data_IF_059618022511
#
_entry.id   IF_059618022511
#
_cell.length_a   1.000
_cell.length_b   1.000
_cell.length_c   1.000
_cell.angle_alpha   90.00
_cell.angle_beta   90.00
_cell.angle_gamma   90.00
#
_symmetry.space_group_name_H-M   'P 1'
#
loop_
_entity.id
_entity.type
_entity.pdbx_description
1 polymer ?
#
# COMPACT_ATOMS: atom_id res chain seq x y z
N UNK A 1 -15.46 6.62 25.10
CA UNK A 1 -13.98 7.11 25.46
C UNK A 1 -14.14 6.71 27.46
N UNK A 2 -14.79 6.49 28.45
CA UNK A 2 -14.09 6.10 29.36
C UNK A 2 -13.59 4.43 29.47
N UNK A 3 -13.78 3.56 28.37
CA UNK A 3 -12.83 2.30 28.24
C UNK A 3 -11.72 2.64 27.57
N UNK A 4 -11.51 3.87 27.12
CA UNK A 4 -10.51 3.73 27.12
C UNK A 4 -9.11 4.96 27.79
N UNK A 5 -9.93 4.99 29.08
CA UNK A 5 -8.89 5.91 29.92
C UNK A 5 -9.40 7.18 30.03
N UNK A 6 -9.84 7.68 29.34
CA UNK A 6 -10.68 9.02 29.23
C UNK A 6 -11.58 9.91 30.09
N UNK A 7 -11.06 10.17 31.05
CA UNK A 7 -12.02 10.55 32.41
C UNK A 7 -12.09 11.64 33.02
N UNK A 8 -13.23 12.24 33.99
CA UNK A 8 -13.12 13.42 34.36
C UNK A 8 -13.13 14.75 33.76
N UNK A 9 -12.10 16.03 33.90
CA UNK A 9 -12.37 16.99 33.29
C UNK A 9 -11.91 17.01 31.74
N UNK A 10 -11.42 15.59 31.03
CA UNK A 10 -10.99 15.75 29.55
C UNK A 10 -12.38 14.94 28.98
N UNK A 11 -13.01 14.17 29.62
CA UNK A 11 -14.38 13.84 29.27
C UNK A 11 -15.41 15.00 29.02
N UNK A 12 -15.49 15.45 30.23
CA UNK A 12 -16.30 16.87 30.23
C UNK A 12 -16.41 17.95 29.54
N UNK A 13 -14.79 17.68 28.78
CA UNK A 13 -14.69 18.72 27.99
C UNK A 13 -14.86 18.62 26.64
N UNK A 14 -14.52 17.21 25.94
CA UNK A 14 -15.05 16.73 24.88
C UNK A 14 -15.99 16.67 24.42
N UNK A 15 -17.07 16.16 25.78
CA UNK A 15 -18.83 16.26 25.67
C UNK A 15 -19.07 18.13 25.69
N UNK A 16 -18.33 18.49 25.97
CA UNK A 16 -18.70 20.22 25.87
C UNK A 16 -18.51 20.43 23.97
N UNK A 17 -17.15 20.61 23.46
CA UNK A 17 -16.58 20.29 22.48
C UNK A 17 -17.97 19.40 21.46
N UNK A 18 -18.75 18.82 21.91
CA UNK A 18 -19.97 17.67 20.43
C UNK A 18 -20.64 18.49 20.34
N UNK A 19 -21.39 18.71 21.79
CA UNK A 19 -22.77 19.15 22.27
C UNK A 19 -23.01 21.12 21.80
N UNK A 20 -24.23 21.53 21.40
CA UNK A 20 -24.98 22.82 21.39
C UNK A 20 -24.00 23.23 19.96
N UNK A 21 -23.72 22.06 18.69
CA UNK A 21 -22.42 23.18 18.18
C UNK A 21 -23.57 23.69 16.64
N UNK A 22 -23.50 24.81 16.11
CA UNK A 22 -23.91 25.41 15.29
C UNK A 22 -23.20 25.55 14.15
N UNK A 23 -24.11 25.65 12.60
CA UNK A 23 -23.14 25.81 11.65
C UNK A 23 -23.86 26.75 10.46
N UNK A 24 -23.46 27.69 10.16
CA UNK A 24 -23.48 28.38 9.08
C UNK A 24 -22.94 28.39 7.79
N UNK A 25 -23.45 28.88 6.65
CA UNK A 25 -22.28 28.80 5.42
C UNK A 25 -22.57 30.74 5.24
N UNK A 26 -21.27 30.32 4.49
CA UNK A 26 -20.63 32.30 4.64
C UNK A 26 -20.67 32.19 2.62
N UNK A 27 -21.12 33.09 2.35
CA UNK A 27 -21.03 33.67 1.04
C UNK A 27 -20.38 35.01 0.39
N UNK A 28 -19.27 35.47 0.12
CA UNK A 28 -19.55 37.02 0.20
C UNK A 28 -19.50 37.64 1.32
N UNK A 29 -19.44 37.21 2.30
CA UNK A 29 -19.26 37.83 3.35
C UNK A 29 -20.87 37.76 3.87
N UNK A 30 -21.87 37.27 3.68
CA UNK A 30 -22.89 37.17 3.97
C UNK A 30 -23.37 35.86 4.63
N UNK A 31 -24.18 36.08 5.53
CA UNK A 31 -24.00 34.99 6.50
C UNK A 31 -25.37 33.97 6.49
N UNK A 32 -25.78 32.86 6.32
CA UNK A 32 -26.77 32.10 6.69
C UNK A 32 -27.90 32.10 8.25
N UNK A 33 -28.90 31.89 8.64
CA UNK A 33 -29.08 31.55 9.46
C UNK A 33 -28.24 30.40 9.95
N UNK A 34 -28.10 30.63 11.57
CA UNK A 34 -27.40 28.87 12.32
C UNK A 34 -28.15 28.33 11.96
N UNK A 35 -27.82 26.98 11.53
CA UNK A 35 -28.14 25.53 11.76
C UNK A 35 -27.84 24.66 13.00
N UNK A 36 -28.52 23.71 13.43
CA UNK A 36 -27.99 22.71 14.63
C UNK A 36 -27.14 21.94 13.72
N UNK A 37 -26.31 21.55 14.93
CA UNK A 37 -25.21 19.87 14.04
C UNK A 37 -25.97 19.27 15.16
N UNK A 38 -26.39 18.30 14.78
CA UNK A 38 -27.21 16.87 15.77
C UNK A 38 -25.94 15.74 15.45
N UNK A 39 -25.02 15.49 14.70
CA UNK A 39 -24.29 14.13 14.58
C UNK A 39 -22.79 14.72 14.25
N UNK A 40 -21.68 13.68 13.59
CA UNK A 40 -20.51 13.64 13.21
C UNK A 40 -19.75 14.77 14.31
N UNK A 41 -18.10 15.04 13.73
CA UNK A 41 -17.08 15.96 14.68
C UNK A 41 -17.15 17.19 14.01
N UNK A 42 -16.11 17.99 14.17
CA UNK A 42 -16.25 19.43 13.86
C UNK A 42 -14.63 18.67 12.65
N UNK A 43 -15.04 19.14 11.49
CA UNK A 43 -14.17 19.54 10.34
C UNK A 43 -13.25 20.40 10.47
N UNK A 44 -12.04 19.36 10.35
CA UNK A 44 -10.44 20.95 10.32
C UNK A 44 -9.94 21.06 11.86
N UNK A 45 -11.06 20.31 12.74
CA UNK A 45 -10.17 20.43 14.40
C UNK A 45 -9.07 19.19 14.40
N UNK A 46 -8.28 19.23 14.78
CA UNK A 46 -7.45 18.34 15.82
C UNK A 46 -8.02 16.88 15.86
N UNK A 47 -9.06 17.10 17.53
CA UNK A 47 -9.67 16.53 17.82
C UNK A 47 -10.82 15.37 16.85
N UNK A 48 -11.26 16.23 15.49
CA UNK A 48 -12.34 15.28 15.27
C UNK A 48 -11.57 13.94 14.57
N UNK A 49 -10.41 13.77 13.95
CA UNK A 49 -9.58 12.62 13.45
C UNK A 49 -9.74 11.40 14.75
N UNK A 50 -9.24 12.08 15.74
CA UNK A 50 -8.70 11.07 16.73
C UNK A 50 -10.48 10.75 17.57
N UNK A 51 -11.39 11.32 17.62
CA UNK A 51 -13.06 11.38 18.21
C UNK A 51 -13.53 9.94 17.13
N UNK A 52 -13.37 9.70 16.12
CA UNK A 52 -13.22 9.35 14.70
C UNK A 52 -13.20 7.88 14.88
N UNK A 53 -12.02 7.90 14.96
CA UNK A 53 -10.74 6.96 15.37
C UNK A 53 -11.35 5.77 15.99
N UNK A 54 -11.60 6.55 17.71
CA UNK A 54 -12.06 6.00 19.07
C UNK A 54 -13.43 5.27 18.50
N UNK A 55 -14.35 6.27 17.78
CA UNK A 55 -15.77 5.80 17.40
C UNK A 55 -15.88 4.71 16.58
N UNK A 56 -14.63 4.31 15.82
CA UNK A 56 -14.86 3.28 14.91
C UNK A 56 -13.86 2.05 15.30
N UNK A 57 -13.15 1.99 16.65
CA UNK A 57 -12.22 1.12 16.42
C UNK A 57 -13.23 -0.60 17.08
N UNK A 58 -14.47 -0.03 17.84
CA UNK A 58 -14.51 -1.43 17.81
C UNK A 58 -15.77 -2.10 16.48
N UNK A 59 -15.77 -1.56 15.77
CA UNK A 59 -16.62 -2.12 14.30
C UNK A 59 -15.58 -3.70 14.53
N UNK A 60 -14.47 -3.85 14.08
CA UNK A 60 -13.93 -5.41 14.33
C UNK A 60 -14.40 -6.34 14.87
N UNK A 61 -14.91 -6.10 16.57
CA UNK A 61 -14.67 -6.95 17.30
C UNK A 61 -16.42 -7.76 16.89
N UNK A 62 -17.42 -7.54 16.13
CA UNK A 62 -18.37 -8.39 15.68
C UNK A 62 -18.21 -9.08 14.70
N UNK A 63 -16.33 -8.78 14.18
CA UNK A 63 -16.45 -9.89 12.62
C UNK A 63 -15.46 -10.88 12.53
N UNK A 64 -15.68 -11.84 12.31
CA UNK A 64 -14.84 -13.23 11.93
C UNK A 64 -14.00 -13.01 10.92
N UNK A 65 -14.26 -12.42 9.50
CA UNK A 65 -12.90 -12.21 8.54
C UNK A 65 -12.57 -10.94 9.11
N UNK A 66 -11.25 -11.14 8.65
CA UNK A 66 -10.03 -9.86 8.41
C UNK A 66 -10.31 -8.80 7.94
N UNK A 67 -10.32 -7.55 8.65
CA UNK A 67 -11.10 -5.97 8.85
C UNK A 67 -9.56 -5.40 8.95
N UNK A 68 -9.26 -4.56 7.62
CA UNK A 68 -8.75 -3.29 7.53
C UNK A 68 -9.53 -2.02 7.70
N UNK A 69 -9.62 -0.87 8.50
CA UNK A 69 -9.70 0.39 8.64
C UNK A 69 -8.90 1.26 8.23
N UNK A 70 -9.31 2.37 7.39
CA UNK A 70 -7.95 3.83 7.11
C UNK A 70 -9.67 4.83 7.22
N UNK A 71 -9.56 5.53 8.10
CA UNK A 71 -10.50 6.65 8.42
C UNK A 71 -11.76 6.11 8.28
N UNK A 72 -12.80 6.69 6.88
CA UNK A 72 -14.01 5.96 7.04
C UNK A 72 -13.88 5.11 5.83
N UNK A 73 -12.86 4.62 5.16
CA UNK A 73 -13.12 3.44 4.51
C UNK A 73 -12.55 2.05 5.24
N UNK A 74 -13.31 1.37 4.84
CA UNK A 74 -13.55 -0.12 5.41
C UNK A 74 -13.51 -1.46 4.40
N UNK A 75 -12.58 -2.62 5.07
CA UNK A 75 -12.28 -3.47 3.88
C UNK A 75 -12.58 -4.65 5.00
N UNK A 76 -13.08 -5.72 4.13
CA UNK A 76 -13.66 -6.76 4.55
C UNK A 76 -13.11 -7.73 3.78
N UNK A 77 -11.74 -9.06 4.18
CA UNK A 77 -11.57 -9.79 3.43
C UNK A 77 -12.18 -11.29 3.83
N UNK A 78 -12.02 -12.28 3.22
CA UNK A 78 -12.84 -13.46 3.46
C UNK A 78 -12.22 -14.13 1.99
N UNK A 79 -11.28 -15.47 2.95
CA UNK A 79 -10.81 -16.55 1.83
C UNK A 79 -12.20 -17.45 1.41
N UNK A 80 -12.24 -17.54 0.37
CA UNK A 80 -13.41 -18.62 -0.24
C UNK A 80 -12.09 -19.82 -0.66
N UNK A 81 -12.81 -20.90 -0.12
CA UNK A 81 -12.41 -22.34 -0.05
C UNK A 81 -13.00 -23.08 -1.35
N UNK A 82 -12.60 -23.49 -2.43
CA UNK A 82 -13.15 -23.99 -3.50
C UNK A 82 -13.53 -25.75 -2.66
N UNK A 83 -14.65 -26.25 -3.23
CA UNK A 83 -15.25 -27.70 -2.79
C UNK A 83 -14.24 -28.63 -3.16
N UNK A 84 -13.88 -28.86 -3.83
CA UNK A 84 -12.48 -29.41 -4.05
C UNK A 84 -11.36 -29.57 -2.90
N UNK A 85 -11.04 -28.54 -2.54
CA UNK A 85 -10.21 -28.50 -1.52
C UNK A 85 -10.75 -28.91 -0.18
N UNK A 86 -12.06 -28.62 -0.05
CA UNK A 86 -13.17 -28.62 1.41
C UNK A 86 -12.41 -30.08 1.83
N UNK A 87 -12.71 -30.99 1.03
CA UNK A 87 -12.28 -32.10 1.48
C UNK A 87 -11.21 -32.94 2.15
N UNK A 88 -10.16 -32.38 1.59
CA UNK A 88 -9.26 -32.42 2.24
C UNK A 88 -8.44 -31.68 3.55
N UNK A 89 -9.19 -30.87 3.93
CA UNK A 89 -9.40 -29.89 5.39
C UNK A 89 -10.25 -30.40 6.55
N UNK A 90 -11.55 -30.80 6.05
CA UNK A 90 -12.15 -31.89 6.84
C UNK A 90 -11.37 -32.47 8.39
N UNK A 91 -10.68 -32.85 8.32
CA UNK A 91 -9.88 -33.71 8.80
C UNK A 91 -8.57 -32.54 9.91
N UNK A 92 -8.79 -30.76 9.82
CA UNK A 92 -7.74 -30.42 10.03
C UNK A 92 -9.19 -29.33 11.45
N UNK A 93 -9.93 -29.73 11.50
CA UNK A 93 -10.98 -29.03 12.75
C UNK A 93 -11.54 -28.01 12.66
N UNK A 94 -11.33 -27.08 11.44
CA UNK A 94 -12.13 -26.02 11.66
C UNK A 94 -12.33 -25.63 9.87
N UNK A 95 -13.80 -25.99 9.81
CA UNK A 95 -14.42 -25.77 8.17
C UNK A 95 -15.20 -24.37 8.68
N UNK A 96 -14.43 -23.24 8.16
CA UNK A 96 -15.68 -22.29 7.49
C UNK A 96 -15.77 -21.94 6.49
N UNK A 97 -16.94 -22.30 5.85
CA UNK A 97 -16.96 -21.47 4.55
C UNK A 97 -17.20 -19.95 4.17
N UNK A 98 -15.96 -19.37 4.04
CA UNK A 98 -15.69 -17.91 3.53
C UNK A 98 -16.83 -17.21 3.08
N UNK A 99 -18.07 -18.17 2.39
CA UNK A 99 -19.02 -17.25 1.62
C UNK A 99 -20.08 -16.70 2.50
N UNK A 100 -20.01 -17.77 3.52
CA UNK A 100 -21.31 -17.55 4.80
C UNK A 100 -20.85 -16.65 5.69
N UNK A 101 -19.93 -16.91 5.69
CA UNK A 101 -18.73 -15.91 7.19
C UNK A 101 -18.42 -14.65 6.60
N UNK A 102 -18.53 -14.15 5.40
CA UNK A 102 -18.30 -12.69 5.06
C UNK A 102 -19.68 -12.17 5.19
N UNK A 103 -21.33 -13.19 4.36
CA UNK A 103 -22.33 -12.20 4.62
C UNK A 103 -22.82 -12.35 5.95
N UNK A 104 -22.55 -13.37 6.91
CA UNK A 104 -22.73 -12.70 8.88
C UNK A 104 -22.11 -12.02 8.99
N UNK A 105 -20.95 -11.43 9.06
CA UNK A 105 -20.13 -10.29 8.94
C UNK A 105 -20.46 -8.81 8.76
N UNK A 106 -20.96 -8.62 7.14
CA UNK A 106 -21.45 -7.88 6.66
C UNK A 106 -22.93 -7.42 7.46
N UNK A 107 -23.71 -8.54 7.92
CA UNK A 107 -24.55 -8.11 8.50
C UNK A 107 -24.55 -8.11 10.25
N UNK A 108 -23.08 -8.39 10.61
CA UNK A 108 -22.96 -7.96 11.91
C UNK A 108 -22.42 -6.10 11.65
N UNK A 109 -21.90 -5.72 10.80
CA UNK A 109 -21.37 -4.56 10.82
C UNK A 109 -22.12 -3.91 10.75
N UNK A 110 -23.34 -4.12 9.73
CA UNK A 110 -24.88 -3.52 9.52
C UNK A 110 -25.27 -3.18 11.16
N UNK A 111 -25.58 -4.15 11.94
CA UNK A 111 -26.21 -4.13 13.28
C UNK A 111 -24.93 -3.17 13.87
N UNK A 112 -23.67 -3.25 13.95
CA UNK A 112 -23.13 -2.25 14.79
C UNK A 112 -23.85 -0.92 14.14
N UNK A 113 -23.79 -0.64 13.20
CA UNK A 113 -23.92 1.06 12.23
C UNK A 113 -24.85 1.44 12.98
N UNK A 114 -26.41 0.05 13.03
CA UNK A 114 -27.76 0.28 13.61
C UNK A 114 -27.53 0.90 14.95
N UNK A 115 -26.88 0.65 15.74
CA UNK A 115 -26.26 0.74 17.24
C UNK A 115 -25.47 2.06 17.40
N UNK A 116 -24.86 2.20 16.95
CA UNK A 116 -23.97 3.80 16.67
C UNK A 116 -25.16 4.52 15.28
N UNK A 117 -25.49 4.67 15.05
CA UNK A 117 -26.31 5.38 14.37
C UNK A 117 -25.96 5.85 13.21
N UNK A 118 -24.70 5.14 12.93
CA UNK A 118 -24.27 5.24 11.37
C UNK A 118 -25.14 4.69 10.50
N UNK A 119 -24.69 5.43 9.29
CA UNK A 119 -25.25 4.56 7.74
C UNK A 119 -23.99 4.60 6.90
N UNK A 120 -24.60 3.07 6.00
CA UNK A 120 -23.50 3.06 5.07
C UNK A 120 -24.16 3.36 3.86
N UNK A 121 -23.35 4.25 3.04
CA UNK A 121 -23.54 4.91 1.69
C UNK A 121 -23.42 3.15 0.72
N UNK A 122 -24.53 2.40 0.86
CA UNK A 122 -24.86 0.97 0.20
C UNK A 122 -24.50 1.15 -1.56
N UNK A 123 -24.52 2.11 -2.03
CA UNK A 123 -24.36 2.51 -3.33
C UNK A 123 -22.87 2.42 -4.07
N UNK A 124 -21.97 2.52 -2.54
CA UNK A 124 -20.56 3.16 -2.81
C UNK A 124 -19.64 1.74 -1.99
N UNK A 125 -20.65 1.27 -1.68
CA UNK A 125 -19.87 -0.63 -1.06
C UNK A 125 -19.67 -1.39 -2.38
N UNK A 126 -19.15 -2.28 -2.68
CA UNK A 126 -18.66 -2.71 -3.70
C UNK A 126 -17.67 -3.69 -2.91
N UNK A 127 -17.99 -5.03 -4.20
CA UNK A 127 -17.39 -6.90 -3.86
C UNK A 127 -16.41 -6.65 -5.16
N UNK A 128 -15.30 -7.37 -4.39
CA UNK A 128 -13.89 -7.61 -5.64
C UNK A 128 -13.73 -9.40 -5.40
N UNK A 129 -14.51 -9.92 -6.32
CA UNK A 129 -13.94 -11.37 -6.57
C UNK A 129 -12.62 -11.64 -7.24
N UNK A 130 -11.65 -12.15 -6.46
CA UNK A 130 -10.35 -12.18 -6.40
C UNK A 130 -10.07 -13.89 -7.04
N UNK A 131 -9.75 -14.07 -7.63
CA UNK A 131 -8.70 -15.25 -8.56
C UNK A 131 -10.15 -15.77 -9.43
N UNK A 132 -9.46 -17.03 -10.03
CA UNK A 132 -10.43 -17.62 -11.26
C UNK A 132 -11.22 -18.28 -11.33
N UNK A 133 -10.97 -19.06 -9.48
CA UNK A 133 -12.10 -20.54 -9.04
C UNK A 133 -12.76 -19.27 -8.00
N UNK A 134 -13.00 -18.39 -8.04
CA UNK A 134 -13.92 -17.67 -6.91
C UNK A 134 -15.22 -17.93 -7.63
N UNK A 135 -16.16 -18.47 -7.09
CA UNK A 135 -17.94 -18.88 -7.44
C UNK A 135 -18.60 -17.63 -7.64
N UNK A 136 -17.92 -16.22 -7.30
CA UNK A 136 -18.99 -15.11 -7.46
C UNK A 136 -20.29 -15.08 -6.74
N UNK A 137 -20.37 -15.30 -5.53
CA UNK A 137 -21.58 -15.23 -4.89
C UNK A 137 -22.06 -13.79 -4.34
N UNK A 138 -23.37 -13.36 -4.76
CA UNK A 138 -23.40 -12.32 -4.67
C UNK A 138 -24.20 -12.04 -2.98
N UNK A 139 -23.42 -10.97 -2.28
CA UNK A 139 -23.77 -10.53 -1.35
C UNK A 139 -24.31 -9.53 -0.80
N UNK A 140 -25.21 -9.29 0.19
CA UNK A 140 -26.24 -7.99 0.28
C UNK A 140 -25.84 -7.52 1.34
N UNK A 141 -26.29 -6.08 1.53
CA UNK A 141 -26.34 -5.17 2.63
C UNK A 141 -27.61 -4.27 2.79
N UNK A 142 -28.20 -4.48 4.28
CA UNK A 142 -29.77 -3.67 3.98
C UNK A 142 -30.29 -4.39 2.86
N UNK A 143 -30.57 -5.76 2.72
CA UNK A 143 -31.70 -5.80 1.61
C UNK A 143 -31.18 -5.96 -0.09
N UNK A 144 -29.94 -5.07 -0.25
CA UNK A 144 -29.44 -4.92 -2.02
C UNK A 144 -28.25 -5.51 -2.11
N UNK A 145 -28.12 -6.21 -3.01
CA UNK A 145 -27.15 -6.13 -3.87
C UNK A 145 -25.95 -5.77 -3.94
N UNK A 146 -24.71 -5.75 -3.17
CA UNK A 146 -23.61 -4.85 -3.79
C UNK A 146 -23.04 -5.13 -4.80
N UNK A 147 -22.67 -4.09 -5.91
CA UNK A 147 -22.17 -3.75 -6.61
C UNK A 147 -21.07 -4.15 -6.65
N UNK A 148 -21.04 -5.74 -8.05
CA UNK A 148 -19.43 -6.40 -8.11
C UNK A 148 -18.38 -5.54 -9.17
N UNK A 149 -17.72 -5.53 -8.66
CA UNK A 149 -16.32 -4.72 -9.28
C UNK A 149 -15.38 -5.54 -10.18
N UNK A 150 -14.61 -5.24 -10.75
CA UNK A 150 -13.25 -5.55 -11.56
C UNK A 150 -12.03 -5.10 -10.99
N UNK A 151 -12.23 -3.87 -10.70
CA UNK A 151 -11.10 -2.82 -10.44
C UNK A 151 -11.73 -1.73 -9.65
N UNK A 152 -10.59 -1.66 -8.12
CA UNK A 152 -10.81 -0.13 -7.43
C UNK A 152 -9.89 0.38 -6.82
N UNK A 153 -10.04 2.10 -6.83
CA UNK A 153 -8.88 2.30 -6.09
C UNK A 153 -8.94 2.41 -4.51
N UNK A 154 -7.94 1.69 -3.97
CA UNK A 154 -7.56 1.53 -2.32
C UNK A 154 -6.11 2.32 -2.24
N UNK A 155 -6.61 3.21 -1.05
CA UNK A 155 -5.29 4.37 -0.82
C UNK A 155 -4.26 5.12 -1.42
N UNK A 156 -5.32 5.37 -3.08
CA UNK A 156 -4.39 5.84 -4.00
C UNK A 156 -3.67 4.99 -5.25
N UNK A 157 -4.02 3.43 -4.70
CA UNK A 157 -3.45 2.25 -6.01
C UNK A 157 -4.75 1.27 -6.37
N UNK A 158 -4.68 1.77 -7.15
CA UNK A 158 -5.93 0.95 -8.69
C UNK A 158 -5.52 -0.99 -8.48
N UNK A 159 -6.62 -1.56 -7.38
CA UNK A 159 -6.32 -2.89 -7.36
C UNK A 159 -7.15 -3.87 -8.47
N UNK A 160 -6.83 -4.17 -9.14
CA UNK A 160 -7.75 -5.47 -9.92
C UNK A 160 -7.98 -6.81 -9.40
N UNK A 161 -9.35 -7.38 -9.92
CA UNK A 161 -9.47 -8.75 -9.92
C UNK A 161 -8.11 -9.89 -10.15
N UNK A 162 -7.61 -9.47 -10.82
CA UNK A 162 -6.22 -9.90 -11.24
C UNK A 162 -5.12 -10.01 -10.59
N UNK A 163 -4.84 -9.18 -10.24
CA UNK A 163 -3.80 -8.67 -9.39
C UNK A 163 -2.70 -8.60 -10.35
N UNK A 164 -2.91 -7.69 -11.43
CA UNK A 164 -1.54 -7.47 -12.42
C UNK A 164 -1.56 -5.97 -12.23
N UNK A 165 -2.38 -5.17 -11.94
CA UNK A 165 -2.05 -3.55 -11.79
C UNK A 165 -1.64 -2.82 -12.73
N UNK A 166 -2.60 -3.07 -14.00
CA UNK A 166 -2.17 -2.37 -15.54
C UNK A 166 -2.71 -1.51 -15.48
N UNK A 167 -3.84 -1.15 -14.69
CA UNK A 167 -4.36 0.38 -14.82
C UNK A 167 -3.53 0.99 -14.18
N UNK A 168 -3.33 0.62 -12.85
CA UNK A 168 -2.61 1.43 -11.92
C UNK A 168 -1.30 2.10 -12.58
N UNK A 169 -0.65 1.14 -13.20
CA UNK A 169 0.79 1.33 -14.05
C UNK A 169 0.46 2.44 -14.78
N UNK A 170 -0.68 2.61 -15.64
CA UNK A 170 -0.79 3.06 -17.09
C UNK A 170 -1.27 4.61 -16.44
N UNK A 171 -2.21 4.25 -15.37
CA UNK A 171 -2.50 5.70 -14.82
C UNK A 171 -0.97 6.57 -13.58
N UNK A 172 -0.35 5.74 -13.21
CA UNK A 172 0.85 6.91 -12.52
C UNK A 172 1.59 7.09 -13.78
N UNK A 173 2.07 5.99 -14.79
CA UNK A 173 2.82 6.97 -16.04
C UNK A 173 2.18 8.03 -16.44
N UNK A 174 0.63 8.05 -16.98
CA UNK A 174 0.37 9.25 -17.72
C UNK A 174 0.09 10.35 -16.80
N UNK A 175 0.31 10.28 -15.51
CA UNK A 175 0.42 11.10 -13.93
C UNK A 175 2.18 11.92 -14.44
N UNK A 176 2.57 11.00 -14.40
CA UNK A 176 3.49 11.71 -14.46
C UNK A 176 4.51 12.66 -16.05
N UNK A 177 4.16 11.96 -17.06
CA UNK A 177 4.12 12.28 -17.81
C UNK A 177 3.46 13.71 -18.03
N UNK A 178 2.11 14.01 -17.58
CA UNK A 178 1.68 15.35 -17.44
C UNK A 178 2.15 16.03 -16.47
N UNK A 179 3.29 15.61 -15.58
CA UNK A 179 4.05 16.51 -14.85
C UNK A 179 5.48 17.02 -15.47
N UNK A 180 5.74 15.81 -16.06
CA UNK A 180 6.65 16.09 -17.05
C UNK A 180 6.52 17.17 -17.76
N UNK A 181 5.12 17.21 -18.90
CA UNK A 181 5.03 18.42 -19.35
C UNK A 181 4.50 19.99 -18.53
N UNK A 182 4.22 20.25 -17.56
CA UNK A 182 4.62 20.93 -17.02
C UNK A 182 5.34 21.70 -16.26
N UNK A 183 6.78 20.86 -15.82
CA UNK A 183 7.79 21.13 -15.76
C UNK A 183 8.97 21.51 -17.07
N UNK A 184 8.46 21.05 -18.25
CA UNK A 184 8.81 21.57 -19.33
C UNK A 184 7.99 23.14 -19.99
N UNK A 185 6.76 22.90 -19.71
CA UNK A 185 6.61 24.39 -20.24
C UNK A 185 6.71 25.67 -18.94
N UNK A 186 7.05 24.92 -17.99
CA UNK A 186 7.22 26.04 -17.13
C UNK A 186 8.76 26.95 -16.84
N UNK A 187 9.77 25.98 -16.80
CA UNK A 187 11.08 26.23 -17.11
C UNK A 187 11.27 26.38 -18.60
N UNK A 188 11.60 27.32 -19.00
CA UNK A 188 12.78 27.48 -20.71
C UNK A 188 14.15 27.45 -20.37
N UNK A 189 14.60 26.85 -18.86
CA UNK A 189 15.78 26.20 -19.15
C UNK A 189 15.67 25.43 -18.39
N UNK A 190 15.74 24.38 -18.12
CA UNK A 190 16.28 23.14 -17.01
C UNK A 190 17.36 22.07 -17.93
N UNK A 191 18.66 23.25 -16.30
CA UNK A 191 19.83 22.56 -16.43
C UNK A 191 20.22 21.31 -15.70
N UNK A 192 21.03 21.02 -14.84
CA UNK A 192 21.09 19.78 -13.99
C UNK A 192 20.39 19.97 -12.91
N UNK A 193 21.14 20.83 -12.44
CA UNK A 193 20.85 21.56 -10.80
C UNK A 193 18.99 21.90 -10.93
N UNK A 194 18.55 22.60 -11.44
CA UNK A 194 16.89 22.47 -11.35
C UNK A 194 16.24 21.48 -11.80
N UNK A 195 16.62 20.68 -12.72
CA UNK A 195 16.35 19.26 -12.69
C UNK A 195 16.85 18.25 -11.88
N UNK A 196 17.51 17.97 -11.23
CA UNK A 196 17.58 17.56 -9.61
C UNK A 196 16.59 18.06 -8.51
N UNK A 197 16.42 19.32 -8.56
CA UNK A 197 15.11 19.62 -7.33
C UNK A 197 13.75 19.02 -7.71
N UNK A 198 13.54 19.23 -9.10
CA UNK A 198 11.89 19.30 -9.90
C UNK A 198 11.78 17.65 -10.05
N UNK A 199 12.82 16.76 -10.71
CA UNK A 199 12.20 15.21 -10.63
C UNK A 199 12.03 14.81 -9.80
N UNK A 200 13.00 14.98 -8.80
CA UNK A 200 13.04 13.60 -7.30
C UNK A 200 11.98 14.07 -6.48
N UNK A 201 11.31 15.37 -6.56
CA UNK A 201 10.09 15.42 -5.65
C UNK A 201 9.15 15.86 -6.68
N UNK A 202 8.69 16.08 -7.41
CA UNK A 202 7.51 16.04 -8.50
C UNK A 202 7.14 15.01 -9.19
N UNK A 203 8.49 13.98 -10.02
CA UNK A 203 8.11 13.47 -10.96
C UNK A 203 8.05 11.49 -10.61
N UNK A 204 8.86 11.67 -9.79
CA UNK A 204 9.64 10.25 -9.26
C UNK A 204 8.63 9.98 -8.12
N UNK A 205 8.03 10.56 -6.97
CA UNK A 205 7.38 10.16 -6.01
C UNK A 205 5.87 9.27 -6.77
N UNK A 206 5.47 10.23 -7.74
CA UNK A 206 4.81 9.33 -8.57
C UNK A 206 4.75 8.48 -8.84
N UNK A 207 5.64 7.58 -9.21
CA UNK A 207 6.24 6.51 -10.13
C UNK A 207 6.57 5.07 -8.74
N UNK A 208 6.59 5.80 -7.37
CA UNK A 208 7.42 5.12 -6.74
C UNK A 208 6.64 4.89 -5.30
N UNK A 209 5.28 5.47 -5.44
CA UNK A 209 4.32 5.50 -4.46
C UNK A 209 3.88 3.77 -4.15
N UNK A 210 3.99 3.35 -2.95
CA UNK A 210 3.63 1.88 -2.43
C UNK A 210 4.12 0.86 -3.50
N UNK A 211 5.12 1.17 -4.18
CA UNK A 211 5.94 -0.02 -5.00
C UNK A 211 5.82 -1.51 -4.17
N UNK A 212 5.80 -1.77 -3.18
CA UNK A 212 5.86 -2.62 -2.49
C UNK A 212 4.91 -3.70 -2.89
N UNK A 213 3.11 -2.86 -3.49
CA UNK A 213 2.13 -3.45 -3.42
C UNK A 213 2.15 -4.31 -5.15
N UNK A 214 2.31 -3.87 -5.85
CA UNK A 214 2.19 -3.16 -6.82
C UNK A 214 3.55 -3.58 -8.38
N UNK A 215 4.38 -3.32 -7.80
CA UNK A 215 5.73 -3.73 -8.58
C UNK A 215 5.77 -5.03 -9.55
N UNK A 216 6.05 -4.07 -10.87
CA UNK A 216 5.93 -4.84 -12.09
C UNK A 216 6.37 -5.75 -12.46
N UNK A 217 6.18 -7.33 -12.43
CA UNK A 217 7.17 -8.02 -13.21
C UNK A 217 7.19 -8.49 -14.53
N UNK A 218 6.52 -8.07 -15.42
CA UNK A 218 6.19 -7.87 -16.71
C UNK A 218 7.20 -6.68 -17.62
N UNK A 219 7.73 -7.63 -18.16
CA UNK A 219 8.89 -6.51 -19.12
C UNK A 219 8.23 -5.18 -19.56
N UNK A 220 6.94 -5.83 -20.34
CA UNK A 220 6.52 -4.15 -20.54
C UNK A 220 6.38 -3.13 -19.87
N UNK A 221 6.03 -3.60 -18.75
CA UNK A 221 5.42 -2.29 -17.48
C UNK A 221 6.74 -1.63 -17.13
N UNK A 222 7.45 -2.99 -16.95
CA UNK A 222 9.00 -2.17 -15.96
C UNK A 222 9.24 -1.18 -16.98
N UNK A 223 9.38 -1.49 -18.47
CA UNK A 223 9.96 -0.71 -19.98
C UNK A 223 9.35 1.02 -19.78
N UNK A 224 7.80 0.69 -19.78
CA UNK A 224 6.76 1.65 -19.54
C UNK A 224 7.30 2.62 -18.39
N UNK A 225 7.10 2.32 -17.33
CA UNK A 225 7.77 3.19 -16.13
C UNK A 225 8.93 3.69 -16.46
N UNK A 226 9.97 2.72 -16.96
CA UNK A 226 11.56 3.23 -17.31
C UNK A 226 11.74 4.38 -18.46
N UNK A 227 10.87 4.22 -19.44
CA UNK A 227 10.47 5.22 -20.52
C UNK A 227 9.90 6.71 -19.90
N UNK A 228 9.75 7.23 -18.83
CA UNK A 228 9.07 8.10 -18.07
C UNK A 228 10.68 8.81 -17.69
N UNK A 229 11.18 8.32 -17.23
CA UNK A 229 13.04 8.77 -16.75
C UNK A 229 13.69 9.17 -17.58
N UNK A 230 13.62 8.11 -18.93
CA UNK A 230 14.42 8.14 -20.15
C UNK A 230 14.17 9.30 -21.33
N UNK A 231 12.65 9.29 -20.60
CA UNK A 231 11.74 10.95 -21.26
C UNK A 231 12.95 12.60 -20.45
N UNK A 232 12.42 12.14 -19.09
CA UNK A 232 12.79 13.51 -18.06
C UNK A 232 14.05 13.61 -18.53
N UNK A 233 15.21 12.59 -17.93
CA UNK A 233 16.49 13.13 -18.42
C UNK A 233 16.91 14.04 -19.62
N UNK A 234 16.04 13.62 -20.91
CA UNK A 234 16.10 14.58 -22.02
C UNK A 234 16.22 15.54 -21.73
N UNK A 235 15.22 16.03 -20.73
CA UNK A 235 14.93 17.35 -20.76
C UNK A 235 16.35 18.07 -20.32
N UNK A 236 16.62 17.96 -20.11
CA UNK A 236 18.39 18.53 -19.63
C UNK A 236 19.09 18.57 -20.59
N UNK A 237 19.58 19.92 -21.66
CA UNK A 237 19.71 19.95 -22.52
C UNK A 237 21.85 19.50 -22.67
N UNK A 238 21.84 19.70 -22.14
CA UNK A 238 23.29 19.37 -21.65
C UNK A 238 23.51 17.82 -22.04
N UNK A 239 22.69 16.98 -21.76
CA UNK A 239 22.63 15.31 -21.51
C UNK A 239 21.58 15.09 -22.93
N UNK A 240 20.76 15.55 -23.48
CA UNK A 240 20.06 14.98 -24.32
C UNK A 240 20.23 14.40 -25.51
N UNK A 241 21.74 14.56 -25.64
CA UNK A 241 22.38 13.53 -27.04
C UNK A 241 23.03 12.27 -26.45
N UNK A 242 23.38 12.27 -25.08
CA UNK A 242 23.92 11.43 -23.98
C UNK A 242 23.24 9.82 -24.17
N UNK A 243 24.32 8.70 -24.09
CA UNK A 243 23.29 7.25 -23.65
C UNK A 243 22.60 7.67 -22.34
N UNK A 244 21.46 6.72 -21.98
CA UNK A 244 20.66 6.99 -21.13
C UNK A 244 21.50 6.90 -20.36
N UNK A 245 22.25 5.94 -20.04
CA UNK A 245 23.14 5.06 -18.73
C UNK A 245 24.61 6.21 -18.37
N UNK A 246 24.49 6.83 -19.17
CA UNK A 246 25.75 7.82 -19.38
C UNK A 246 25.07 9.39 -18.53
N UNK A 247 23.56 9.33 -19.32
CA UNK A 247 22.69 10.53 -18.42
C UNK A 247 22.15 9.96 -16.93
N UNK A 248 22.17 8.88 -16.68
CA UNK A 248 22.11 8.46 -14.75
C UNK A 248 23.28 8.66 -14.33
N UNK A 249 24.43 8.38 -14.65
CA UNK A 249 25.51 8.44 -13.91
C UNK A 249 25.69 10.05 -13.95
N UNK A 250 25.59 10.91 -14.64
CA UNK A 250 26.20 12.63 -14.28
C UNK A 250 24.87 13.10 -13.77
N UNK A 251 23.94 12.59 -13.60
CA UNK A 251 22.85 12.93 -12.62
C UNK A 251 22.86 12.24 -11.82
N UNK A 252 23.18 11.55 -10.92
CA UNK A 252 23.78 10.53 -9.99
C UNK A 252 22.60 9.59 -9.56
N UNK A 253 21.86 9.03 -11.36
CA UNK A 253 20.54 8.66 -10.71
C UNK A 253 20.92 7.07 -11.19
N UNK A 254 20.02 6.14 -10.13
CA UNK A 254 19.99 4.67 -10.61
C UNK A 254 18.56 4.65 -11.45
N UNK A 255 18.00 3.22 -11.95
CA UNK A 255 16.61 2.95 -12.86
C UNK A 255 16.19 2.55 -11.90
N UNK A 256 14.85 3.39 -12.20
CA UNK A 256 13.95 2.68 -11.50
C UNK A 256 13.35 1.55 -10.70
N UNK A 257 13.97 0.87 -11.55
CA UNK A 257 13.84 -0.82 -11.62
C UNK A 257 14.52 -1.45 -9.75
N UNK A 258 15.96 -0.66 -9.89
CA UNK A 258 16.72 -0.86 -9.24
C UNK A 258 16.10 0.13 -8.15
N UNK A 259 15.73 1.24 -8.10
CA UNK A 259 14.83 2.33 -7.03
C UNK A 259 13.64 1.21 -6.51
N UNK A 260 13.00 0.60 -7.47
CA UNK A 260 11.90 -0.37 -6.95
C UNK A 260 12.44 -1.63 -5.44
N UNK A 261 13.56 -2.12 -5.77
CA UNK A 261 14.51 -3.07 -5.14
C UNK A 261 14.98 -2.75 -3.87
N UNK A 262 15.00 -1.59 -4.48
CA UNK A 262 16.32 -0.40 -2.92
C UNK A 262 14.94 -0.49 -2.14
N UNK A 263 13.69 -0.05 -2.52
CA UNK A 263 12.62 0.18 -1.53
C UNK A 263 12.40 -0.94 -0.82
N UNK A 264 12.14 -2.20 -1.81
CA UNK A 264 12.00 -3.41 -1.02
C UNK A 264 12.90 -3.97 0.26
N UNK A 265 14.62 -3.56 -0.13
CA UNK A 265 14.85 -3.95 0.84
C UNK A 265 14.65 -3.14 1.84
N UNK A 266 14.48 -1.65 1.88
CA UNK A 266 14.46 -1.06 3.06
C UNK A 266 13.12 -1.38 4.00
N UNK A 267 12.25 -1.40 3.27
CA UNK A 267 10.98 -2.30 3.84
C UNK A 267 11.17 -3.31 4.79
N UNK A 268 11.85 -4.98 4.15
CA UNK A 268 12.35 -5.84 4.71
C UNK A 268 13.38 -5.45 5.67
N UNK A 269 14.35 -4.74 5.76
CA UNK A 269 15.04 -4.40 6.89
C UNK A 269 13.94 -4.00 7.93
N UNK A 270 13.13 -2.73 7.64
CA UNK A 270 12.44 -2.10 8.90
C UNK A 270 11.41 -3.34 9.48
N UNK A 271 10.64 -4.22 8.85
CA UNK A 271 10.04 -5.31 9.48
C UNK A 271 10.77 -6.36 9.98
N UNK A 272 11.52 -6.82 9.49
CA UNK A 272 12.26 -7.54 10.34
C UNK A 272 12.91 -6.86 11.54
N UNK A 273 13.45 -5.69 12.22
CA UNK A 273 13.88 -4.84 13.38
C UNK A 273 12.84 -4.34 13.61
N UNK A 274 11.50 -4.82 13.16
CA UNK A 274 9.90 -3.87 14.09
C UNK A 274 10.15 -2.62 14.23
N UNK A 275 10.77 -1.92 13.22
CA UNK A 275 10.27 -0.29 13.19
C UNK A 275 9.32 0.59 12.23
N UNK A 276 8.36 -0.61 11.76
CA UNK A 276 7.18 -0.35 11.33
C UNK A 276 5.89 -0.60 11.85
N UNK A 277 5.68 -1.06 13.28
CA UNK A 277 4.72 -1.74 14.27
C UNK A 277 4.00 -2.38 13.56
N UNK A 278 4.52 -2.96 12.70
CA UNK A 278 3.86 -4.30 11.78
C UNK A 278 5.04 -5.62 11.85
N UNK A 279 3.88 -6.73 12.79
CA UNK A 279 5.09 -7.82 12.74
C UNK A 279 5.55 -8.69 11.68
N UNK A 280 6.66 -8.86 11.59
CA UNK A 280 7.51 -9.22 10.09
C UNK A 280 6.94 -10.76 9.83
N UNK A 281 6.44 -11.31 10.99
CA UNK A 281 5.40 -12.93 10.29
C UNK A 281 4.22 -12.54 9.52
N UNK A 282 3.80 -11.29 9.63
CA UNK A 282 3.14 -11.33 8.36
C UNK A 282 2.90 -11.35 7.36
N UNK A 283 4.73 -11.51 6.80
CA UNK A 283 4.76 -11.44 5.44
C UNK A 283 6.19 -11.93 5.33
N UNK A 284 6.90 -12.18 6.10
CA UNK A 284 7.54 -13.86 5.92
C UNK A 284 7.81 -14.52 6.78
N UNK A 285 8.23 -16.17 6.39
CA UNK A 285 8.83 -17.09 7.46
C UNK A 285 10.31 -16.66 7.81
N UNK A 286 10.56 -16.68 8.98
CA UNK A 286 12.19 -17.35 9.35
C UNK A 286 12.89 -18.60 8.57
N UNK A 287 13.74 -18.73 7.73
CA UNK A 287 14.62 -19.93 8.03
C UNK A 287 15.33 -20.41 9.08
N UNK A 288 14.66 -21.59 9.23
CA UNK A 288 14.90 -22.67 10.01
C UNK A 288 16.22 -23.82 9.38
N UNK A 289 17.15 -23.95 9.58
CA UNK A 289 18.16 -24.46 9.19
C UNK A 289 18.95 -24.70 10.37
N UNK A 290 19.04 -26.27 10.45
CA UNK A 290 19.83 -26.60 11.63
C UNK A 290 21.59 -27.00 11.28
N UNK A 291 22.33 -26.44 11.72
CA UNK A 291 23.62 -26.83 11.12
C UNK A 291 24.50 -25.46 9.80
N UNK A 292 23.84 -24.52 9.94
CA UNK A 292 24.43 -23.69 9.01
C UNK A 292 24.68 -22.20 9.78
N UNK A 293 26.10 -21.80 9.94
CA UNK A 293 26.67 -20.79 10.66
C UNK A 293 25.87 -19.10 10.19
N UNK A 294 25.31 -19.45 8.78
CA UNK A 294 24.95 -17.98 8.05
C UNK A 294 23.43 -17.71 8.59
N UNK A 295 22.64 -19.02 8.96
CA UNK A 295 21.64 -19.68 9.23
C UNK A 295 21.32 -19.07 10.34
N UNK A 296 22.12 -19.90 11.34
CA UNK A 296 22.22 -19.39 12.65
C UNK A 296 21.85 -17.93 13.24
N UNK A 297 22.11 -17.03 12.20
CA UNK A 297 22.54 -15.67 12.72
C UNK A 297 20.37 -14.59 12.54
N UNK A 298 19.79 -15.84 12.30
CA UNK A 298 18.35 -15.57 12.61
C UNK A 298 17.39 -14.61 11.50
N UNK A 299 18.45 -14.31 10.54
CA UNK A 299 17.76 -13.22 9.47
C UNK A 299 17.46 -13.40 8.38
N UNK A 300 17.68 -14.93 7.51
CA UNK A 300 17.37 -15.67 6.66
C UNK A 300 16.12 -15.63 6.40
N UNK A 301 15.46 -15.11 5.72
CA UNK A 301 14.01 -15.55 5.11
C UNK A 301 13.53 -16.93 4.22
N UNK A 302 12.66 -17.49 5.00
CA UNK A 302 12.31 -18.92 4.02
C UNK A 302 11.22 -18.48 2.83
N UNK A 303 12.09 -19.21 1.46
CA UNK A 303 11.29 -18.75 0.30
C UNK A 303 10.47 -19.72 -0.07
N UNK A 304 9.22 -19.53 0.15
CA UNK A 304 8.19 -20.26 -0.32
C UNK A 304 8.09 -20.61 -2.06
N UNK A 305 7.75 -21.79 -2.35
CA UNK A 305 7.38 -22.35 -4.01
C UNK A 305 6.15 -21.80 -4.27
N UNK A 306 5.82 -21.06 -5.56
CA UNK A 306 5.19 -20.87 -6.01
C UNK A 306 4.96 -20.90 -7.35
N UNK A 307 3.56 -21.56 -7.99
CA UNK A 307 3.44 -22.11 -9.10
C UNK A 307 2.74 -21.01 -9.64
N UNK A 308 2.40 -19.95 -9.61
CA UNK A 308 1.43 -18.45 -10.13
C UNK A 308 2.71 -17.55 -10.12
N UNK A 309 3.01 -16.96 -11.45
CA UNK A 309 3.60 -15.83 -11.17
C UNK A 309 2.87 -14.62 -10.14
N UNK A 310 1.72 -13.95 -10.18
CA UNK A 310 1.08 -13.33 -8.99
C UNK A 310 1.26 -13.71 -7.89
N UNK A 311 2.16 -14.77 -7.59
CA UNK A 311 2.63 -15.21 -5.85
C UNK A 311 3.98 -14.95 -5.96
N UNK A 312 4.43 -15.44 -6.89
CA UNK A 312 5.87 -15.39 -6.92
C UNK A 312 6.96 -13.92 -6.54
N UNK A 313 5.86 -13.52 -7.96
CA UNK A 313 6.31 -11.55 -7.81
C UNK A 313 5.87 -10.42 -6.78
N UNK A 314 4.80 -11.46 -6.11
CA UNK A 314 4.34 -10.28 -4.58
C UNK A 314 5.57 -10.03 -3.46
N UNK A 315 5.22 -9.17 -3.29
CA UNK A 315 6.26 -8.59 -1.87
C UNK A 315 7.14 -9.35 -1.04
N UNK A 316 6.41 -10.38 -0.68
CA UNK A 316 6.31 -11.43 0.68
C UNK A 316 7.15 -12.41 0.06
N UNK A 317 7.38 -12.87 -1.57
CA UNK A 317 8.21 -13.87 -2.15
C UNK A 317 9.74 -13.13 -3.00
N UNK A 318 9.26 -11.93 -3.38
CA UNK A 318 10.14 -11.56 -4.24
C UNK A 318 11.49 -10.41 -3.75
N UNK A 319 11.28 -10.07 -2.48
CA UNK A 319 12.07 -9.59 -1.58
C UNK A 319 13.12 -10.24 -0.48
N UNK A 320 12.52 -11.98 -0.37
CA UNK A 320 13.44 -13.07 0.14
C UNK A 320 14.74 -13.03 -0.88
N UNK A 321 14.52 -12.77 -1.85
CA UNK A 321 15.74 -13.74 -3.07
C UNK A 321 16.71 -12.35 -3.21
N UNK A 322 16.50 -11.04 -3.27
CA UNK A 322 17.49 -10.15 -2.82
C UNK A 322 18.29 -10.32 -1.51
N UNK A 323 17.00 -10.04 -0.11
CA UNK A 323 17.37 -10.13 0.75
C UNK A 323 18.68 -11.58 1.06
N UNK A 324 18.49 -12.55 0.96
CA UNK A 324 19.17 -13.63 1.51
C UNK A 324 20.72 -13.41 0.55
N UNK A 325 21.16 -12.46 -0.72
CA UNK A 325 22.04 -12.08 -1.17
C UNK A 325 22.61 -10.75 -0.86
N UNK A 326 21.90 -10.25 0.33
CA UNK A 326 22.79 -9.00 1.24
C UNK A 326 24.14 -9.51 2.10
N UNK A 327 24.54 -8.45 2.10
CA UNK A 327 26.36 -8.72 2.68
C UNK A 327 25.55 -8.80 4.45
N UNK A 328 26.80 -9.66 5.38
CA UNK A 328 26.59 -9.54 6.78
C UNK A 328 26.25 -7.81 7.02
N UNK A 329 27.04 -7.25 6.50
CA UNK A 329 27.35 -5.27 6.72
C UNK A 329 25.98 -4.81 6.54
N UNK A 330 25.40 -5.28 5.40
CA UNK A 330 23.92 -4.53 5.09
C UNK A 330 22.82 -5.31 6.30
N UNK A 331 22.76 -6.61 6.49
CA UNK A 331 21.90 -7.31 7.27
C UNK A 331 21.76 -6.81 8.48
N UNK A 332 22.94 -6.78 9.54
CA UNK A 332 23.53 -6.17 10.64
C UNK A 332 23.58 -4.92 10.72
N UNK A 333 23.05 -3.86 10.08
CA UNK A 333 23.18 -2.42 10.16
C UNK A 333 22.08 -2.16 11.12
N UNK A 334 22.72 -1.32 12.12
CA UNK A 334 22.13 -0.76 13.86
C UNK A 334 21.54 0.23 13.53
N UNK A 335 20.96 0.75 11.81
CA UNK A 335 20.08 1.82 11.73
C UNK A 335 19.18 1.50 10.38
N UNK A 336 18.13 2.24 10.32
CA UNK A 336 17.81 2.49 8.37
C UNK A 336 18.77 3.22 7.77
N UNK A 337 18.86 4.02 8.89
CA UNK A 337 20.53 5.08 7.87
C UNK A 337 21.60 4.78 7.57
N UNK A 338 21.85 3.73 8.53
CA UNK A 338 23.21 2.82 8.00
C UNK A 338 22.82 2.01 6.71
N UNK A 339 22.09 0.96 6.75
CA UNK A 339 21.48 0.03 6.28
C UNK A 339 20.98 0.71 4.54
N UNK A 340 20.55 1.76 4.51
CA UNK A 340 20.19 1.90 3.37
C UNK A 340 22.11 3.20 2.68
N UNK A 341 22.88 3.44 3.59
CA UNK A 341 24.02 3.74 3.16
C UNK A 341 25.01 2.62 2.41
N UNK A 342 24.91 1.13 3.55
CA UNK A 342 25.83 0.09 3.11
C UNK A 342 25.08 -0.65 1.94
N UNK A 343 23.70 -0.65 1.63
CA UNK A 343 23.04 -0.99 0.90
C UNK A 343 23.67 -0.25 -1.14
N UNK A 344 23.62 1.38 -0.75
CA UNK A 344 23.82 1.68 -1.77
C UNK A 344 25.42 2.03 -1.77
N UNK A 345 26.30 2.20 -1.60
CA UNK A 345 27.57 1.48 -1.66
C UNK A 345 28.02 0.04 -2.29
N UNK A 346 27.07 -0.80 -2.19
CA UNK A 346 27.31 -2.02 -2.60
C UNK A 346 26.60 -2.26 -3.83
N UNK A 347 25.90 -1.42 -4.32
CA UNK A 347 24.67 -1.16 -5.32
C UNK A 347 25.95 -1.27 -7.09
N UNK A 348 26.99 -0.43 -6.98
CA UNK A 348 27.75 -1.11 -8.31
C UNK A 348 28.15 -2.33 -8.41
N UNK A 349 28.74 -2.78 -7.73
CA UNK A 349 29.32 -4.30 -8.10
C UNK A 349 28.06 -5.37 -8.00
N UNK A 350 26.72 -4.94 -7.68
CA UNK A 350 25.10 -5.70 -8.43
C UNK A 350 24.94 -5.50 -9.81
N UNK A 351 24.98 -4.43 -10.21
CA UNK A 351 25.15 -4.04 -11.41
C UNK A 351 25.65 -4.45 -12.39
N UNK A 352 26.99 -4.91 -12.28
CA UNK A 352 27.74 -5.63 -12.81
C UNK A 352 27.62 -7.02 -13.10
N UNK A 353 26.61 -7.30 -12.31
CA UNK A 353 26.82 -9.30 -12.00
C UNK A 353 25.22 -9.20 -12.95
N UNK A 354 24.64 -8.61 -13.06
CA UNK A 354 23.80 -8.37 -13.73
C UNK A 354 23.62 -8.28 -15.72
N UNK A 355 24.77 -7.97 -16.04
CA UNK A 355 25.08 -7.92 -17.59
C UNK A 355 25.75 -9.18 -17.69
N UNK A 356 26.84 -10.03 -16.67
CA UNK A 356 27.09 -11.17 -17.16
C UNK A 356 26.60 -12.52 -17.36
N UNK A 357 24.85 -12.29 -17.05
CA UNK A 357 24.20 -13.26 -16.48
C UNK A 357 23.27 -13.41 -17.76
N UNK A 358 23.33 -12.61 -18.55
CA UNK A 358 22.13 -13.27 -19.73
C UNK A 358 22.69 -12.50 -21.17
N UNK A 359 23.89 -13.92 -21.12
CA UNK A 359 24.50 -14.35 -22.38
C UNK A 359 24.62 -15.96 -22.32
N UNK A 360 23.58 -16.92 -21.69
CA UNK A 360 23.67 -18.11 -21.83
C UNK A 360 21.92 -18.52 -21.85
#
# INVERSE_FOLDING_TARGET
>A
MSKYGIKNNVLNWVQSFLQQRTQRVVVRGEKSEPFNVTSGVPQGSVLGPILFLIFINDLPLGVISPVSLFADDSKVFSRIISERNSLKRINEGSYFDGRETLQNDLNNIRKWASIWKMEFNVDKCKIMHIGNSNPQQAYTMDGEELAKTVNEKDLGVHVDNKLEFDQHIKGIVGKANRMLGLIKIGFSCLDQEIFMHLYPVLVRPLLEYCVQVWSPYKRKYIKLIERVQRRATKLVPALKDLPYEERLTRLKLTTLEDRRIRGDMILTYKLIEGKEGIKYNKFFKMANVRGDPEIARGKKIYRERSNLDKRKYCFSQRAPIKWNNLSKREVDATSTSVFKKEFDLAEPARVGTRYTSTRS
#
